data_IF_652852244004
#
_entry.id   IF_652852244004
#
_cell.length_a   1.000
_cell.length_b   1.000
_cell.length_c   1.000
_cell.angle_alpha   90.00
_cell.angle_beta   90.00
_cell.angle_gamma   90.00
#
_symmetry.space_group_name_H-M   'P 1'
#
loop_
_entity.id
_entity.type
_entity.pdbx_description
1 polymer ?
#
# COMPACT_ATOMS: atom_id res chain seq x y z
N UNK A 1 20.49 9.61 -7.96
CA UNK A 1 18.68 9.44 -8.66
C UNK A 1 18.55 8.88 -7.36
N UNK A 2 16.89 9.57 -6.99
CA UNK A 2 15.76 9.10 -6.35
C UNK A 2 15.42 7.55 -6.07
N UNK A 3 15.41 6.72 -5.48
CA UNK A 3 15.30 5.88 -5.21
C UNK A 3 13.85 4.98 -6.20
N UNK A 4 12.83 5.91 -6.27
CA UNK A 4 11.51 5.76 -7.32
C UNK A 4 12.30 6.03 -8.37
N UNK A 5 12.61 6.48 -9.32
CA UNK A 5 13.37 6.84 -10.33
C UNK A 5 14.44 5.62 -10.86
N UNK A 6 14.90 4.93 -10.25
CA UNK A 6 15.24 3.62 -10.12
C UNK A 6 14.56 2.58 -10.11
N UNK A 7 13.61 2.57 -9.38
CA UNK A 7 12.54 1.50 -9.40
C UNK A 7 12.01 1.37 -10.71
N UNK A 8 11.24 2.78 -11.25
CA UNK A 8 10.19 2.61 -12.17
C UNK A 8 10.95 2.58 -13.19
N UNK A 9 12.35 2.78 -13.51
CA UNK A 9 13.14 2.66 -15.16
C UNK A 9 13.28 0.97 -14.74
N UNK A 10 13.49 0.06 -13.39
CA UNK A 10 13.89 -1.09 -13.28
C UNK A 10 12.31 -1.92 -14.08
N UNK A 11 11.13 -1.13 -13.44
CA UNK A 11 9.71 -2.13 -13.77
C UNK A 11 9.39 -1.52 -15.23
N UNK A 12 9.73 -0.58 -15.98
CA UNK A 12 9.91 -0.14 -17.14
C UNK A 12 10.52 -0.77 -18.11
N UNK A 13 11.56 -1.33 -17.74
CA UNK A 13 12.76 -1.70 -18.83
C UNK A 13 12.01 -2.29 -19.93
N UNK A 14 10.87 -3.00 -19.58
CA UNK A 14 10.31 -3.71 -21.31
C UNK A 14 10.04 -2.75 -22.15
N UNK A 15 9.94 -1.69 -21.88
CA UNK A 15 9.52 -0.40 -23.23
C UNK A 15 10.28 0.47 -23.51
N UNK A 16 10.80 0.84 -24.55
CA UNK A 16 11.27 2.16 -24.72
C UNK A 16 10.83 3.10 -25.17
N UNK A 17 9.13 3.52 -25.06
CA UNK A 17 8.34 4.82 -24.70
C UNK A 17 8.72 5.48 -23.69
N UNK A 18 10.04 6.20 -23.88
CA UNK A 18 11.06 7.60 -22.93
C UNK A 18 9.60 8.74 -22.10
N UNK A 19 9.40 9.10 -23.43
CA UNK A 19 8.56 10.28 -22.87
C UNK A 19 6.96 9.73 -22.29
N UNK A 20 6.14 8.84 -22.90
CA UNK A 20 5.29 7.88 -21.64
C UNK A 20 6.03 7.77 -20.51
N UNK A 21 6.98 7.19 -20.20
CA UNK A 21 7.57 6.58 -18.64
C UNK A 21 7.84 8.30 -17.97
N UNK A 22 8.85 8.89 -18.73
CA UNK A 22 8.68 9.84 -18.13
C UNK A 22 7.59 10.91 -17.38
N UNK A 23 6.51 10.67 -18.21
CA UNK A 23 5.24 11.19 -18.13
C UNK A 23 4.61 10.60 -16.86
N UNK A 24 4.60 9.64 -17.22
CA UNK A 24 3.48 8.76 -15.94
C UNK A 24 4.59 8.40 -14.57
N UNK A 25 5.66 8.87 -14.65
CA UNK A 25 6.97 9.02 -13.29
C UNK A 25 6.12 10.23 -12.85
N UNK A 26 6.15 11.98 -13.60
CA UNK A 26 5.97 12.87 -13.31
C UNK A 26 4.30 13.13 -12.18
N UNK A 27 3.79 11.92 -12.61
CA UNK A 27 2.05 11.81 -12.50
C UNK A 27 1.91 11.05 -11.15
N UNK A 28 2.74 10.10 -10.99
CA UNK A 28 3.02 9.13 -9.85
C UNK A 28 3.79 9.99 -8.50
N UNK A 29 4.56 11.19 -9.15
CA UNK A 29 5.18 11.72 -8.29
C UNK A 29 4.32 12.85 -7.36
N UNK A 30 3.10 13.46 -8.43
CA UNK A 30 2.80 14.52 -8.45
C UNK A 30 1.75 13.91 -7.32
N UNK A 31 1.23 13.03 -7.70
CA UNK A 31 0.25 12.56 -6.90
C UNK A 31 0.14 11.94 -5.80
N UNK A 32 1.16 11.05 -5.30
CA UNK A 32 1.95 11.00 -3.80
C UNK A 32 2.60 12.10 -2.88
N UNK A 33 2.85 13.71 -3.94
CA UNK A 33 3.24 14.59 -2.94
C UNK A 33 2.49 15.65 -3.24
N UNK A 34 0.63 15.18 -3.34
CA UNK A 34 -0.88 16.17 -3.04
C UNK A 34 -0.43 16.93 -1.48
N UNK A 35 -0.81 17.90 -0.97
CA UNK A 35 -1.72 18.59 -0.19
C UNK A 35 -2.47 17.59 0.42
N UNK A 36 -2.32 16.96 1.58
CA UNK A 36 -3.38 16.54 2.85
C UNK A 36 -2.46 15.12 2.55
N UNK A 37 -1.03 14.53 1.83
CA UNK A 37 -1.03 12.86 2.38
C UNK A 37 -0.25 13.19 3.29
N UNK A 38 -0.49 12.87 4.47
CA UNK A 38 0.51 13.35 5.56
C UNK A 38 1.44 11.72 5.60
N UNK A 39 0.79 10.60 5.30
CA UNK A 39 1.30 9.43 5.72
C UNK A 39 1.65 8.75 4.02
N UNK A 40 0.30 8.91 3.31
CA UNK A 40 0.09 8.01 1.89
C UNK A 40 0.53 8.63 0.96
N UNK A 41 2.19 8.87 1.14
CA UNK A 41 3.12 9.83 0.44
C UNK A 41 4.08 8.99 -0.11
N UNK A 42 5.03 9.72 -0.80
CA UNK A 42 6.14 9.53 -1.12
C UNK A 42 7.02 7.70 -0.27
N UNK A 43 6.92 8.51 0.98
CA UNK A 43 7.90 7.86 1.80
C UNK A 43 6.99 6.21 2.13
N UNK A 44 5.93 6.42 2.23
CA UNK A 44 5.21 5.25 2.48
C UNK A 44 5.49 4.25 1.27
N UNK A 45 5.55 4.97 0.06
CA UNK A 45 5.64 4.24 -1.04
C UNK A 45 7.28 3.49 -1.55
N UNK A 46 8.36 4.36 -0.62
CA UNK A 46 9.16 4.15 -0.73
C UNK A 46 9.98 2.65 0.16
N UNK A 47 9.09 3.06 1.45
CA UNK A 47 9.01 1.86 2.60
C UNK A 47 8.70 0.59 1.58
N UNK A 48 7.63 0.83 1.06
CA UNK A 48 6.99 -0.43 0.72
C UNK A 48 8.12 -1.21 -0.30
N UNK A 49 8.31 -0.86 -1.23
CA UNK A 49 9.62 -0.96 -2.21
C UNK A 49 10.91 -1.47 -1.68
N UNK A 50 10.98 -0.72 -0.95
CA UNK A 50 12.20 -1.50 0.17
C UNK A 50 11.74 -2.74 0.74
N UNK A 51 10.73 -2.52 1.47
CA UNK A 51 10.36 -4.24 1.58
C UNK A 51 10.26 -5.38 0.66
N UNK A 52 9.83 -5.09 -0.93
CA UNK A 52 9.81 -5.85 -1.77
C UNK A 52 10.80 -5.90 -2.59
N UNK A 53 11.78 -5.33 -2.28
CA UNK A 53 13.66 -5.41 -2.47
C UNK A 53 13.93 -6.19 -1.56
N UNK A 54 13.75 -6.45 -0.60
CA UNK A 54 14.30 -7.02 0.56
C UNK A 54 14.04 -8.70 -0.11
N UNK A 55 12.52 -9.11 0.16
CA UNK A 55 12.14 -10.18 -0.36
C UNK A 55 11.88 -10.56 -1.79
N UNK A 56 12.74 -9.81 -3.05
CA UNK A 56 12.51 -10.72 -4.24
C UNK A 56 12.95 -11.84 -4.44
N UNK A 57 13.61 -12.36 -3.81
CA UNK A 57 13.86 -13.81 -3.99
C UNK A 57 13.12 -15.17 -3.52
N UNK A 58 12.25 -14.16 -2.93
CA UNK A 58 10.88 -15.26 -2.67
C UNK A 58 9.61 -15.08 -3.42
N UNK A 59 9.26 -13.67 -4.18
CA UNK A 59 8.38 -13.18 -5.00
C UNK A 59 8.65 -14.01 -5.98
N UNK A 60 7.47 -14.45 -6.50
CA UNK A 60 7.15 -15.18 -7.47
C UNK A 60 7.05 -14.43 -9.38
N UNK A 61 6.65 -13.23 -9.27
CA UNK A 61 6.33 -12.07 -10.32
C UNK A 61 6.50 -10.64 -9.37
N UNK A 62 8.06 -10.64 -9.17
CA UNK A 62 8.33 -8.88 -8.10
C UNK A 62 7.99 -7.99 -9.13
N UNK A 63 7.60 -8.37 -10.57
CA UNK A 63 6.80 -6.76 -11.63
C UNK A 63 5.48 -6.48 -10.63
N UNK A 64 5.10 -7.68 -10.73
CA UNK A 64 3.69 -7.75 -10.85
C UNK A 64 3.52 -6.61 -8.95
N UNK A 65 4.24 -7.05 -8.42
CA UNK A 65 4.22 -6.57 -6.61
C UNK A 65 4.74 -5.19 -6.82
N UNK A 66 5.48 -5.02 -7.61
CA UNK A 66 6.43 -3.60 -7.79
C UNK A 66 5.49 -2.56 -8.13
N UNK A 67 4.92 -2.74 -9.10
CA UNK A 67 3.40 -2.36 -10.25
C UNK A 67 2.05 -2.12 -9.29
N UNK A 68 1.65 -3.16 -7.96
CA UNK A 68 0.55 -3.11 -7.36
C UNK A 68 0.96 -2.11 -6.14
N UNK A 69 2.41 -2.21 -5.41
CA UNK A 69 3.06 -0.81 -4.75
C UNK A 69 2.71 0.64 -5.40
N UNK A 70 3.75 0.73 -6.45
CA UNK A 70 3.35 1.94 -6.78
C UNK A 70 1.73 2.47 -7.24
N UNK A 71 0.72 1.85 -7.39
CA UNK A 71 -0.27 2.29 -8.09
C UNK A 71 -1.48 2.12 -6.88
N UNK A 72 -1.23 1.18 -5.85
CA UNK A 72 -2.43 0.76 -4.59
C UNK A 72 -2.93 2.31 -4.54
N UNK A 73 -2.41 3.34 -3.76
CA UNK A 73 -3.06 4.21 -3.28
C UNK A 73 -2.63 5.57 -4.20
N UNK A 74 -2.21 5.29 -5.45
CA UNK A 74 -2.29 6.65 -6.71
C UNK A 74 -3.30 7.93 -6.80
N UNK A 75 -4.92 7.05 -6.51
CA UNK A 75 -5.75 7.91 -5.99
C UNK A 75 -6.18 7.81 -4.44
N UNK A 76 -5.98 8.37 -3.68
CA UNK A 76 -6.27 8.68 -2.59
C UNK A 76 -7.03 9.90 -2.06
N UNK A 77 -8.05 9.78 -1.33
CA UNK A 77 -8.74 10.61 -0.69
C UNK A 77 -10.14 10.38 0.26
N UNK A 78 -9.75 10.63 1.13
CA UNK A 78 -10.60 10.45 2.45
C UNK A 78 -11.85 10.39 2.69
N UNK A 79 -12.30 11.28 1.45
CA UNK A 79 -14.08 11.32 1.63
C UNK A 79 -14.46 9.97 0.54
N UNK A 80 -13.45 9.48 -0.42
CA UNK A 80 -14.53 8.54 -1.23
C UNK A 80 -13.65 7.24 -1.01
N UNK A 81 -14.91 6.50 -0.97
CA UNK A 81 -15.04 4.49 -0.95
C UNK A 81 -14.82 3.93 -1.89
N UNK A 82 -14.16 4.28 -2.95
CA UNK A 82 -14.28 3.79 -3.98
C UNK A 82 -12.15 4.38 -4.67
N UNK A 83 -11.49 4.53 -3.88
CA UNK A 83 -9.89 5.21 -4.19
C UNK A 83 -9.33 3.80 -4.86
N UNK A 84 -9.45 2.66 -4.00
CA UNK A 84 -8.50 1.03 -4.63
C UNK A 84 -9.39 0.91 -6.07
N UNK A 85 -10.62 0.63 -6.14
CA UNK A 85 -11.33 1.25 -7.75
C UNK A 85 -10.60 2.20 -8.58
N UNK A 86 -10.52 3.01 -8.79
CA UNK A 86 -9.73 4.22 -9.23
C UNK A 86 -8.43 3.96 -9.01
N UNK A 87 -8.11 3.76 -8.35
CA UNK A 87 -6.14 3.56 -8.61
C UNK A 87 -6.11 1.87 -9.11
N UNK A 88 -6.97 1.33 -9.36
CA UNK A 88 -6.74 0.05 -9.82
C UNK A 88 -7.16 0.15 -11.32
N UNK A 89 -8.57 1.02 -11.53
CA UNK A 89 -8.81 1.42 -13.23
C UNK A 89 -7.34 2.60 -13.86
N UNK A 90 -6.50 3.37 -13.01
CA UNK A 90 -5.70 4.30 -13.44
C UNK A 90 -4.56 3.58 -13.87
N UNK A 91 -3.90 2.03 -12.71
CA UNK A 91 -2.80 1.40 -13.27
C UNK A 91 -3.02 0.24 -14.39
N UNK A 92 -4.60 -0.32 -14.69
CA UNK A 92 -4.73 -0.42 -16.23
C UNK A 92 -4.64 0.17 -16.87
N UNK A 93 -4.71 1.61 -17.24
CA UNK A 93 -4.82 2.38 -18.22
C UNK A 93 -3.50 2.72 -18.78
N UNK A 94 -2.64 3.07 -17.56
CA UNK A 94 -1.25 3.35 -17.56
C UNK A 94 0.04 2.30 -18.33
N UNK A 95 -0.67 1.20 -17.40
CA UNK A 95 0.08 0.07 -17.89
C UNK A 95 -0.04 -0.67 -19.14
N UNK A 96 -1.48 -0.42 -19.40
CA UNK A 96 -1.65 -0.90 -21.09
C UNK A 96 -1.08 -0.03 -21.98
N UNK A 97 -0.88 1.45 -21.74
CA UNK A 97 -0.32 2.33 -22.53
C UNK A 97 1.08 1.97 -22.73
N UNK A 98 1.56 1.21 -21.80
CA UNK A 98 2.95 1.38 -21.53
C UNK A 98 2.91 -0.27 -22.29
N UNK A 99 2.34 -1.15 -22.87
CA UNK A 99 2.19 -2.21 -22.97
C UNK A 99 2.79 -3.16 -22.46
N UNK A 100 1.89 -3.69 -21.25
CA UNK A 100 2.54 -4.43 -20.27
C UNK A 100 1.86 -5.41 -20.45
N UNK A 101 1.88 -6.66 -20.43
CA UNK A 101 1.00 -8.05 -19.98
C UNK A 101 0.16 -8.23 -20.00
N UNK A 102 -1.22 -8.62 -20.75
CA UNK A 102 -2.91 -8.37 -19.80
C UNK A 102 -2.94 -9.38 -18.68
N UNK A 103 -2.06 -10.14 -18.58
CA UNK A 103 -2.38 -10.81 -17.57
C UNK A 103 -1.55 -10.33 -15.95
N UNK A 104 -0.80 -9.53 -16.45
CA UNK A 104 0.00 -8.63 -15.66
C UNK A 104 -1.06 -8.17 -15.44
N UNK A 105 -0.99 -6.88 -15.86
CA UNK A 105 -2.46 -5.76 -15.69
C UNK A 105 -3.60 -6.55 -14.71
N UNK A 106 -4.18 -7.83 -15.15
CA UNK A 106 -5.47 -8.06 -14.25
C UNK A 106 -4.69 -8.52 -12.81
N UNK A 107 -3.46 -9.22 -12.77
CA UNK A 107 -3.06 -9.57 -11.65
C UNK A 107 -2.53 -7.97 -10.80
N UNK A 108 -2.18 -7.18 -11.18
CA UNK A 108 -2.18 -5.95 -10.62
C UNK A 108 -3.14 -5.63 -10.12
N UNK A 109 -4.35 -5.54 -10.82
CA UNK A 109 -5.90 -4.85 -10.71
C UNK A 109 -6.14 -5.56 -9.27
N UNK A 110 -6.33 -6.74 -9.40
CA UNK A 110 -6.55 -7.62 -8.04
C UNK A 110 -5.57 -7.75 -6.81
N UNK A 111 -4.83 -6.94 -6.96
CA UNK A 111 -3.79 -6.83 -5.75
C UNK A 111 -3.90 -5.45 -5.11
N UNK A 112 -4.14 -4.57 -6.14
CA UNK A 112 -4.82 -3.32 -5.40
C UNK A 112 -6.20 -2.75 -4.87
N UNK A 113 -7.29 -3.94 -5.62
CA UNK A 113 -8.45 -4.29 -4.81
C UNK A 113 -8.59 -4.99 -3.49
N UNK A 114 -7.44 -5.54 -3.70
CA UNK A 114 -7.09 -6.40 -2.06
C UNK A 114 -7.02 -5.63 -0.99
N UNK A 115 -6.12 -4.46 -0.90
CA UNK A 115 -6.00 -3.70 -0.35
C UNK A 115 -7.15 -2.76 0.51
N UNK A 116 -8.23 -2.97 0.22
CA UNK A 116 -9.88 -2.42 0.49
C UNK A 116 -10.13 -2.98 1.92
N UNK A 117 -10.15 -4.40 2.13
CA UNK A 117 -10.41 -5.20 3.11
C UNK A 117 -8.97 -6.12 3.92
N UNK A 118 -7.62 -5.69 2.69
CA UNK A 118 -6.85 -6.26 3.21
C UNK A 118 -6.87 -8.12 3.35
N UNK A 119 -7.59 -8.61 2.46
CA UNK A 119 -7.94 -9.99 2.35
C UNK A 119 -7.28 -10.47 1.26
N UNK A 120 -7.01 -12.14 0.87
CA UNK A 120 -6.85 -12.60 -0.02
C UNK A 120 -7.93 -12.63 -0.48
N UNK A 121 -8.39 -13.02 -1.64
CA UNK A 121 -9.79 -13.53 -1.94
C UNK A 121 -9.22 -14.62 -2.80
N UNK A 122 -10.75 -15.85 -2.77
CA UNK A 122 -10.02 -17.30 -3.29
C UNK A 122 -9.80 -17.39 -4.99
N UNK A 123 -10.20 -16.37 -5.43
CA UNK A 123 -10.12 -16.45 -7.12
C UNK A 123 -8.73 -15.94 -7.49
N UNK A 124 -8.08 -15.39 -6.59
CA UNK A 124 -6.65 -14.60 -7.21
C UNK A 124 -5.62 -16.12 -7.05
N UNK A 125 -5.01 -16.14 -8.06
CA UNK A 125 -4.15 -16.89 -8.82
C UNK A 125 -2.68 -17.19 -7.62
N UNK A 126 -2.41 -15.73 -7.80
CA UNK A 126 -0.51 -15.61 -7.04
C UNK A 126 -1.40 -15.18 -5.24
N UNK A 127 -2.00 -16.02 -5.18
CA UNK A 127 -2.04 -15.87 -3.55
C UNK A 127 -0.71 -15.21 -2.84
N UNK A 128 0.60 -15.66 -3.23
CA UNK A 128 1.96 -16.07 -2.26
C UNK A 128 2.10 -14.30 -2.66
N UNK A 129 2.33 -14.12 -3.73
CA UNK A 129 2.61 -12.74 -3.72
C UNK A 129 1.98 -11.71 -3.19
N UNK A 130 0.66 -11.78 -3.39
CA UNK A 130 -0.61 -10.92 -2.88
C UNK A 130 -0.20 -10.99 -1.53
N UNK A 131 0.16 -12.28 -0.58
CA UNK A 131 -0.06 -12.46 0.70
C UNK A 131 1.11 -11.20 1.18
N UNK A 132 2.41 -11.38 0.39
CA UNK A 132 3.60 -10.26 0.79
C UNK A 132 3.33 -8.99 0.42
N UNK A 133 2.31 -8.81 -0.90
CA UNK A 133 1.94 -6.94 -0.62
C UNK A 133 1.52 -6.51 0.35
N UNK A 134 0.09 -6.77 0.54
CA UNK A 134 -0.85 -7.13 1.82
C UNK A 134 0.37 -7.01 3.24
N UNK A 135 1.05 -8.07 3.12
CA UNK A 135 2.15 -7.74 4.60
C UNK A 135 3.11 -6.26 4.89
N UNK A 136 3.29 -6.48 3.33
CA UNK A 136 4.31 -5.01 3.08
C UNK A 136 3.67 -3.63 3.72
N UNK A 137 1.97 -3.52 2.96
CA UNK A 137 1.22 -2.17 3.31
C UNK A 137 0.77 -2.51 4.91
N UNK A 138 0.96 -3.42 5.69
CA UNK A 138 0.58 -3.70 7.32
C UNK A 138 1.94 -3.15 8.21
N UNK A 139 2.64 -3.23 7.27
CA UNK A 139 4.07 -3.81 8.11
C UNK A 139 4.70 -2.35 8.93
N UNK A 140 3.57 -1.04 8.73
CA UNK A 140 3.94 -0.39 9.66
C UNK A 140 3.54 -0.46 11.15
N UNK A 141 1.76 -1.22 11.13
CA UNK A 141 1.51 -1.39 11.96
C UNK A 141 2.37 -2.17 13.23
N UNK A 142 3.58 -3.01 13.25
CA UNK A 142 4.26 -3.99 13.80
C UNK A 142 5.75 -2.92 14.34
N UNK A 143 5.43 -1.22 13.44
CA UNK A 143 7.19 -0.98 13.75
C UNK A 143 7.16 -0.67 15.18
N UNK A 144 8.30 0.00 16.20
CA UNK A 144 8.66 0.11 17.25
C UNK A 144 7.73 1.47 17.30
N UNK A 145 6.93 1.52 18.85
CA UNK A 145 6.25 2.16 19.70
C UNK A 145 6.79 3.89 19.34
N UNK A 146 7.69 4.21 18.94
CA UNK A 146 7.84 5.97 18.69
C UNK A 146 7.70 5.94 16.62
N UNK A 147 8.12 5.17 16.24
CA UNK A 147 7.82 4.79 14.85
C UNK A 147 5.93 4.91 14.51
N UNK A 148 5.63 3.79 15.07
CA UNK A 148 4.14 3.52 15.60
C UNK A 148 3.67 5.31 15.32
N UNK A 149 3.52 5.88 17.05
CA UNK A 149 3.30 7.03 17.26
C UNK A 149 3.32 7.81 15.82
N UNK A 150 4.26 8.35 15.50
CA UNK A 150 4.70 8.74 13.76
C UNK A 150 3.56 8.31 12.94
N UNK A 151 3.32 7.56 12.69
CA UNK A 151 2.83 7.05 11.67
C UNK A 151 0.90 7.25 12.29
N UNK A 152 0.59 7.16 13.55
CA UNK A 152 -0.64 7.86 13.76
C UNK A 152 -1.11 8.98 13.97
N UNK A 153 0.12 9.63 14.25
CA UNK A 153 -0.12 11.81 13.79
C UNK A 153 0.03 11.76 12.11
N UNK A 154 0.85 10.75 11.80
CA UNK A 154 0.37 11.32 10.07
C UNK A 154 -0.96 10.66 9.45
N UNK A 155 -1.86 9.65 10.06
CA UNK A 155 -2.68 9.57 9.61
C UNK A 155 -3.65 10.41 10.21
N UNK A 156 -3.90 11.04 11.40
CA UNK A 156 -4.58 11.51 11.85
C UNK A 156 -4.76 13.00 11.07
N UNK A 157 -3.18 13.20 10.40
CA UNK A 157 -3.40 15.10 9.41
C UNK A 157 -4.45 14.81 8.76
N UNK A 158 -4.03 13.64 7.84
CA UNK A 158 -4.95 12.92 6.23
C UNK A 158 -6.22 13.34 6.51
N UNK A 159 -6.74 13.12 8.37
CA UNK A 159 -8.30 12.94 8.08
C UNK A 159 -8.51 14.72 9.16
N UNK A 160 -7.80 15.57 9.02
CA UNK A 160 -8.09 16.88 9.62
C UNK A 160 -9.25 17.60 9.40
N UNK A 161 -10.10 17.24 8.03
CA UNK A 161 -11.36 17.87 7.90
C UNK A 161 -12.20 17.54 8.73
N UNK A 162 -12.37 15.92 9.29
CA UNK A 162 -13.30 15.54 10.30
C UNK A 162 -13.10 16.09 11.69
N UNK A 163 -14.04 15.85 12.40
CA UNK A 163 -13.87 16.53 13.11
C UNK A 163 -13.80 14.97 14.43
N UNK A 164 -12.72 15.45 15.74
CA UNK A 164 -12.09 14.78 16.63
C UNK A 164 -13.38 13.26 16.86
N UNK A 165 -14.14 13.19 17.15
CA UNK A 165 -14.89 12.22 17.72
C UNK A 165 -15.26 11.51 16.39
N UNK A 166 -15.84 12.12 15.18
CA UNK A 166 -16.25 10.99 14.24
C UNK A 166 -14.98 10.25 13.49
N UNK A 167 -13.76 11.24 13.49
CA UNK A 167 -11.82 10.68 13.18
C UNK A 167 -11.98 9.51 14.34
N UNK A 168 -12.11 9.48 15.55
CA UNK A 168 -11.94 8.89 16.79
C UNK A 168 -13.04 7.32 16.35
N UNK A 169 -14.06 7.43 16.68
CA UNK A 169 -14.29 6.50 16.26
C UNK A 169 -14.54 5.59 14.74
N UNK A 170 -14.10 6.47 13.80
CA UNK A 170 -13.96 5.72 12.59
C UNK A 170 -12.73 4.33 12.76
N UNK A 171 -11.48 5.52 13.25
CA UNK A 171 -10.37 4.91 13.68
C UNK A 171 -10.62 3.80 14.48
N UNK A 172 -11.09 3.67 15.52
CA UNK A 172 -11.63 2.82 16.59
C UNK A 172 -12.24 1.76 15.85
N UNK A 173 -13.07 1.79 15.00
CA UNK A 173 -14.10 0.90 14.23
C UNK A 173 -12.46 -0.30 13.30
N UNK A 174 -11.68 1.00 12.63
CA UNK A 174 -11.17 -0.07 11.92
C UNK A 174 -9.72 -0.95 12.46
N UNK A 175 -9.44 -0.40 13.31
CA UNK A 175 -8.39 -0.99 14.58
C UNK A 175 -8.96 -2.52 15.47
N UNK A 176 -10.34 -2.29 15.54
CA UNK A 176 -11.10 -3.30 16.45
C UNK A 176 -11.25 -4.51 15.04
N UNK A 177 -11.62 -3.83 13.88
CA UNK A 177 -11.32 -4.97 13.01
C UNK A 177 -10.28 -5.48 12.73
N UNK A 178 -9.43 -5.02 12.36
CA UNK A 178 -7.90 -5.93 12.58
C UNK A 178 -7.62 -6.59 13.25
N UNK A 179 -8.18 -6.25 14.97
CA UNK A 179 -7.62 -7.03 15.86
C UNK A 179 -8.43 -8.86 15.64
N UNK A 180 -10.03 -8.49 14.81
CA UNK A 180 -10.27 -9.13 14.85
C UNK A 180 -10.50 -10.37 13.89
N UNK A 181 -9.56 -10.32 13.06
CA UNK A 181 -8.72 -11.19 12.40
C UNK A 181 -7.49 -12.18 13.39
N UNK A 182 -7.73 -13.64 12.83
CA UNK A 182 -6.56 -14.39 13.64
C UNK A 182 -5.22 -14.49 13.57
N UNK A 183 -4.66 -13.68 12.42
CA UNK A 183 -3.52 -12.90 12.15
C UNK A 183 -3.64 -11.69 11.15
N UNK A 184 -2.83 -10.70 11.70
CA UNK A 184 -2.86 -9.29 10.62
C UNK A 184 -1.83 -9.61 8.91
N UNK A 185 -1.18 -10.31 9.31
CA UNK A 185 -0.14 -11.14 8.64
C UNK A 185 -0.13 -12.23 7.73
N UNK A 186 0.42 -12.38 6.70
CA UNK A 186 0.16 -13.49 6.11
C UNK A 186 0.83 -14.59 6.07
N UNK A 187 1.82 -14.15 5.37
CA UNK A 187 3.40 -14.82 5.51
C UNK A 187 4.30 -14.68 7.01
N UNK A 188 4.47 -16.58 6.84
CA UNK A 188 5.24 -16.56 8.53
C UNK A 188 6.13 -15.27 8.87
N UNK A 189 7.27 -15.44 7.79
CA UNK A 189 8.10 -14.14 7.93
C UNK A 189 7.97 -13.23 8.38
N UNK A 190 6.44 -12.04 8.05
CA UNK A 190 6.28 -11.18 8.70
C UNK A 190 5.19 -11.13 10.16
N UNK A 191 4.89 -12.50 9.89
CA UNK A 191 4.14 -13.09 11.58
C UNK A 191 5.39 -12.76 12.44
N UNK A 192 5.99 -13.24 12.46
CA UNK A 192 7.05 -14.04 13.21
C UNK A 192 7.83 -12.44 13.61
N UNK A 193 8.12 -11.24 12.67
CA UNK A 193 8.61 -10.00 12.74
C UNK A 193 7.30 -8.78 13.20
N UNK A 194 6.02 -8.86 13.15
CA UNK A 194 5.63 -8.14 13.40
C UNK A 194 4.43 -8.23 13.96
N UNK A 195 3.80 -9.45 13.99
CA UNK A 195 2.21 -9.26 14.31
C UNK A 195 2.10 -9.39 16.11
N UNK A 196 3.15 -9.81 16.93
CA UNK A 196 3.06 -9.13 18.27
C UNK A 196 2.79 -7.57 18.68
N UNK A 197 3.81 -7.23 18.00
CA UNK A 197 4.44 -5.38 18.36
C UNK A 197 2.49 -4.68 17.46
N UNK A 198 2.45 -5.66 16.54
CA UNK A 198 1.56 -4.79 15.83
C UNK A 198 0.01 -4.79 16.82
N UNK A 199 -0.15 -6.03 17.14
CA UNK A 199 -1.14 -5.99 18.27
C UNK A 199 -0.88 -5.01 19.47
N UNK A 200 -0.23 -4.97 20.05
CA UNK A 200 0.65 -4.08 21.26
C UNK A 200 0.41 -2.85 20.65
N UNK A 201 0.66 -2.27 19.54
CA UNK A 201 0.56 -1.23 19.09
C UNK A 201 -0.89 -0.60 18.87
N UNK A 202 -1.69 -1.56 18.64
CA UNK A 202 -3.40 -1.29 18.17
C UNK A 202 -3.78 -1.53 19.53
N UNK A 203 -3.84 -2.56 20.27
CA UNK A 203 -4.57 -2.24 22.15
C UNK A 203 -3.79 -1.25 22.70
N UNK A 204 -2.96 -0.60 22.19
CA UNK A 204 -2.48 0.56 23.08
C UNK A 204 -3.31 1.91 22.39
N UNK A 205 -3.92 2.16 21.42
CA UNK A 205 -4.25 3.28 20.64
C UNK A 205 -5.65 3.02 20.75
N UNK A 206 -6.44 1.59 20.49
CA UNK A 206 -7.38 1.67 21.49
C UNK A 206 -7.89 2.45 22.43
N UNK A 207 -7.13 2.11 23.73
CA UNK A 207 -6.80 2.59 25.14
C UNK A 207 -7.10 3.87 25.27
N UNK A 208 -6.78 4.71 23.97
CA UNK A 208 -6.59 6.70 24.06
C UNK A 208 -7.65 7.30 22.97
N UNK A 209 -8.36 5.91 21.55
CA UNK A 209 -9.35 6.13 21.12
C UNK A 209 -10.81 6.48 21.85
N UNK A 210 -11.07 6.33 23.13
CA UNK A 210 -12.19 6.34 24.30
C UNK A 210 -12.69 8.04 23.87
#
# INVERSE_FOLDING_TARGET
MSMINEKWAELTAFTNNKELKDNLLSDIKKSYSSPGRSYHNLDHLLSLLTLCDENVAVLQNPIVVGFSIIYHDIIYDTQRRDNEEKSAEKAKRDLKALGLKRSFITEIEAFILATKDHEVPAEVVNKHDLAYFLDFDLAVLGLPGDEYEAYKKSIRQEYLQYRSYVYKEGRRQAMIQLLEKESLFYTNEFKERFEVQARENINNELAVLI
#
